data_IF_818901285953
#
_entry.id   IF_818901285953
#
_cell.length_a   1.000
_cell.length_b   1.000
_cell.length_c   1.000
_cell.angle_alpha   90.00
_cell.angle_beta   90.00
_cell.angle_gamma   90.00
#
_symmetry.space_group_name_H-M   'P 1'
#
loop_
_entity.id
_entity.type
_entity.pdbx_description
1 polymer ?
#
# COMPACT_ATOMS: atom_id res chain seq x y z
N UNK A 1 -12.97 22.01 21.98
CA UNK A 1 -14.10 21.21 21.90
C UNK A 1 -15.31 21.00 22.91
N UNK A 2 -14.84 20.96 24.37
CA UNK A 2 -16.05 21.06 25.34
C UNK A 2 -17.27 22.16 24.73
N UNK A 3 -16.88 23.53 24.06
CA UNK A 3 -17.64 24.14 24.10
C UNK A 3 -19.19 24.05 22.50
N UNK A 4 -18.71 23.03 21.90
CA UNK A 4 -19.22 22.66 20.93
C UNK A 4 -20.50 20.99 21.67
N UNK A 5 -20.18 20.48 22.43
CA UNK A 5 -20.87 19.96 23.19
C UNK A 5 -20.69 18.58 22.77
N UNK A 6 -18.67 18.65 22.25
CA UNK A 6 -18.08 16.89 21.81
C UNK A 6 -17.25 17.09 22.99
N UNK A 7 -17.44 15.53 23.70
CA UNK A 7 -16.91 15.03 24.77
C UNK A 7 -15.79 14.20 24.09
N UNK A 8 -15.06 14.64 23.49
CA UNK A 8 -13.45 14.45 22.91
C UNK A 8 -12.49 14.44 23.97
N UNK A 9 -11.87 13.50 24.49
CA UNK A 9 -11.00 13.45 25.34
C UNK A 9 -9.22 13.46 24.19
N UNK A 10 -8.55 14.55 25.20
CA UNK A 10 -6.72 14.82 24.04
C UNK A 10 -6.50 13.70 23.69
N UNK A 11 -5.99 12.56 24.27
CA UNK A 11 -5.40 11.41 23.40
C UNK A 11 -6.15 11.14 22.86
N UNK A 12 -7.36 10.84 22.69
CA UNK A 12 -8.63 10.04 21.84
C UNK A 12 -8.37 11.27 20.28
N UNK A 13 -8.44 12.36 20.37
CA UNK A 13 -8.48 13.38 20.05
C UNK A 13 -7.05 13.05 18.69
N UNK A 14 -5.82 13.17 19.72
CA UNK A 14 -4.41 13.20 19.09
C UNK A 14 -4.50 11.56 18.63
N UNK A 15 -5.04 10.50 19.13
CA UNK A 15 -5.02 9.41 17.91
C UNK A 15 -5.75 9.24 16.93
N UNK A 16 -6.42 10.13 16.91
CA UNK A 16 -8.13 10.33 15.71
C UNK A 16 -6.69 11.12 14.47
N UNK A 17 -6.48 11.83 14.99
CA UNK A 17 -5.54 12.97 14.27
C UNK A 17 -4.20 12.38 13.21
N UNK A 18 -3.69 11.76 14.05
CA UNK A 18 -2.73 10.47 13.65
C UNK A 18 -3.09 9.59 12.83
N UNK A 19 -4.60 9.17 12.73
CA UNK A 19 -4.90 8.17 11.86
C UNK A 19 -5.45 9.07 10.55
N UNK A 20 -6.35 10.09 10.73
CA UNK A 20 -6.65 10.84 9.39
C UNK A 20 -5.43 11.32 9.00
N UNK A 21 -4.35 11.74 9.48
CA UNK A 21 -2.89 11.72 8.90
C UNK A 21 -2.27 10.83 8.23
N UNK A 22 -2.54 9.49 8.11
CA UNK A 22 -2.00 8.36 7.80
C UNK A 22 -2.92 7.76 6.62
N UNK A 23 -4.02 8.48 6.63
CA UNK A 23 -5.29 8.02 5.42
C UNK A 23 -5.06 9.42 4.65
N UNK A 24 -4.42 10.69 4.77
CA UNK A 24 -3.75 11.70 4.11
C UNK A 24 -3.00 11.44 3.11
N UNK A 25 -1.98 10.62 3.67
CA UNK A 25 -0.72 10.39 3.21
C UNK A 25 -0.48 9.48 1.92
N UNK A 26 -1.78 8.44 2.35
CA UNK A 26 -1.64 7.00 1.31
C UNK A 26 -2.77 7.95 0.27
N UNK A 27 -3.73 8.80 0.76
CA UNK A 27 -4.53 9.19 -0.71
C UNK A 27 -3.92 10.35 -1.56
N UNK A 28 -2.69 11.04 -0.67
CA UNK A 28 -1.77 11.73 -1.45
C UNK A 28 -1.29 10.78 -2.62
N UNK A 29 -0.51 10.04 -1.92
CA UNK A 29 0.29 9.15 -2.87
C UNK A 29 -0.46 8.32 -4.08
N UNK A 30 -1.82 8.08 -3.58
CA UNK A 30 -2.67 7.98 -4.97
C UNK A 30 -3.28 9.00 -5.82
N UNK A 31 -3.02 9.80 -5.70
CA UNK A 31 -2.93 11.16 -6.21
C UNK A 31 -1.80 11.26 -7.11
N UNK A 32 -0.78 11.21 -6.61
CA UNK A 32 0.17 11.21 -7.34
C UNK A 32 0.83 9.80 -8.38
N UNK A 33 0.36 9.07 -8.25
CA UNK A 33 0.17 7.93 -9.26
C UNK A 33 -1.45 8.29 -10.12
N UNK A 34 -2.31 8.56 -10.07
CA UNK A 34 -3.35 8.05 -10.63
C UNK A 34 -3.76 9.56 -11.64
N UNK A 35 -3.08 10.80 -11.18
CA UNK A 35 -2.21 11.68 -12.05
C UNK A 35 -3.83 12.90 -12.11
N UNK A 36 -5.24 12.77 -11.99
CA UNK A 36 -6.30 12.88 -11.52
C UNK A 36 -6.33 13.75 -9.85
N UNK A 37 -6.71 14.90 -10.06
CA UNK A 37 -6.85 15.75 -8.66
C UNK A 37 -7.72 15.22 -7.93
N UNK A 38 -8.18 16.42 -6.81
CA UNK A 38 -9.02 15.78 -5.85
C UNK A 38 -10.13 14.82 -6.46
N UNK A 39 -10.50 14.90 -7.64
CA UNK A 39 -11.31 13.46 -7.81
C UNK A 39 -11.64 12.39 -7.98
N UNK A 40 -10.30 12.09 -7.50
CA UNK A 40 -9.67 10.66 -7.68
C UNK A 40 -10.04 9.83 -6.09
N UNK A 41 -9.71 10.92 -4.87
CA UNK A 41 -9.71 10.82 -3.48
C UNK A 41 -10.57 11.19 -3.25
N UNK A 42 -11.87 10.27 -2.76
CA UNK A 42 -13.45 10.25 -2.45
C UNK A 42 -13.24 10.63 -1.18
N UNK A 43 -12.46 11.37 -0.15
CA UNK A 43 -12.53 11.79 1.03
C UNK A 43 -12.85 13.60 1.24
N UNK A 44 -14.38 13.58 2.33
CA UNK A 44 -14.27 14.82 2.11
C UNK A 44 -13.47 16.28 2.86
N UNK A 45 -13.05 15.47 3.76
CA UNK A 45 -11.62 16.21 4.45
C UNK A 45 -10.49 16.38 3.97
N UNK A 46 -9.95 16.32 2.24
CA UNK A 46 -8.92 16.25 2.01
C UNK A 46 -8.20 17.58 1.58
N UNK A 47 -8.64 18.11 1.17
CA UNK A 47 -8.68 19.34 1.23
C UNK A 47 -8.17 20.22 1.77
N UNK A 48 -9.37 20.11 3.27
CA UNK A 48 -9.19 20.69 4.54
C UNK A 48 -8.19 19.95 4.85
N UNK A 49 -7.70 18.99 5.19
CA UNK A 49 -6.78 18.42 5.70
C UNK A 49 -4.64 18.70 4.72
N UNK A 50 -4.72 19.25 3.59
CA UNK A 50 -3.90 19.36 3.11
C UNK A 50 -3.29 20.55 2.98
N UNK A 51 -4.47 21.55 3.12
CA UNK A 51 -4.22 22.79 3.95
C UNK A 51 -3.58 23.08 5.35
N UNK A 52 -3.47 21.55 6.13
CA UNK A 52 -3.03 21.58 7.46
C UNK A 52 -1.67 20.80 7.03
N UNK A 53 -1.34 19.79 6.61
CA UNK A 53 -0.28 18.89 6.40
C UNK A 53 0.57 19.38 4.89
N UNK A 54 -0.34 20.26 4.48
CA UNK A 54 0.43 20.25 3.12
C UNK A 54 1.21 21.89 3.56
N UNK A 55 1.42 22.31 4.31
CA UNK A 55 2.33 23.49 4.18
C UNK A 55 3.57 22.88 5.27
N UNK A 56 4.53 22.36 4.45
CA UNK A 56 6.21 22.37 4.60
C UNK A 56 6.06 23.23 5.79
N UNK A 57 6.24 23.54 7.36
CA UNK A 57 6.78 24.55 7.72
C UNK A 57 8.49 24.22 8.15
N UNK A 58 8.79 24.91 7.27
CA UNK A 58 10.23 24.62 7.47
C UNK A 58 11.07 24.98 8.97
N UNK A 59 10.92 24.19 9.30
CA UNK A 59 11.74 24.13 11.11
C UNK A 59 12.94 24.63 10.51
N UNK A 60 13.88 25.94 10.33
CA UNK A 60 15.30 26.04 10.35
C UNK A 60 15.61 25.86 12.07
N UNK A 61 15.85 24.65 12.52
CA UNK A 61 16.24 24.54 14.02
C UNK A 61 17.30 25.13 14.06
N UNK A 62 17.69 26.22 14.64
CA UNK A 62 18.77 27.51 15.18
C UNK A 62 20.03 26.25 15.60
N UNK A 63 21.00 26.42 14.61
CA UNK A 63 22.40 25.35 14.95
C UNK A 63 23.08 25.83 16.03
N UNK A 64 22.90 26.49 16.97
CA UNK A 64 23.50 27.16 18.03
C UNK A 64 22.55 25.88 19.24
N UNK A 65 22.00 24.67 18.93
CA UNK A 65 21.48 23.39 19.66
C UNK A 65 22.51 22.18 19.67
N UNK A 66 23.17 22.29 18.40
CA UNK A 66 24.55 20.97 18.70
C UNK A 66 25.60 21.19 18.42
N UNK A 67 25.83 21.93 19.83
CA UNK A 67 27.46 21.71 20.33
C UNK A 67 27.53 20.40 21.03
N UNK A 68 28.63 20.20 19.79
CA UNK A 68 29.38 18.60 20.26
C UNK A 68 30.02 17.99 19.09
N UNK A 69 31.57 18.07 18.97
CA UNK A 69 32.36 17.47 17.88
C UNK A 69 32.13 16.90 17.45
N UNK A 70 32.36 16.86 15.77
CA UNK A 70 32.60 15.85 14.62
C UNK A 70 34.28 15.23 15.42
N UNK A 71 34.60 14.23 14.71
CA UNK A 71 35.10 13.69 13.75
C UNK A 71 34.66 12.90 12.25
N UNK A 72 35.12 13.79 11.17
CA UNK A 72 34.68 13.47 9.82
C UNK A 72 35.67 11.95 9.45
N UNK A 73 35.08 11.07 8.90
CA UNK A 73 35.83 10.19 7.80
C UNK A 73 34.76 10.02 6.92
N UNK A 74 35.31 10.03 5.75
CA UNK A 74 34.63 9.98 4.34
C UNK A 74 34.59 8.79 3.95
N UNK A 75 33.32 8.20 3.79
CA UNK A 75 33.26 6.74 3.09
C UNK A 75 31.71 6.85 2.57
N UNK A 76 31.08 6.95 1.21
CA UNK A 76 30.07 6.62 0.70
C UNK A 76 29.06 6.61 0.58
N UNK A 77 28.23 6.95 -0.58
CA UNK A 77 27.20 6.94 -1.55
C UNK A 77 26.27 5.84 -0.84
N UNK A 78 25.07 5.95 0.03
CA UNK A 78 23.77 5.89 -0.35
C UNK A 78 22.07 6.51 0.35
N UNK A 79 21.33 6.91 -0.26
CA UNK A 79 19.79 6.87 0.44
C UNK A 79 19.30 6.33 1.52
N UNK A 80 18.97 6.84 2.95
CA UNK A 80 18.35 5.57 2.97
C UNK A 80 17.11 5.94 3.40
N UNK A 81 16.56 5.43 2.29
CA UNK A 81 14.77 4.51 2.57
C UNK A 81 13.83 5.27 3.67
N UNK A 82 12.60 5.34 3.36
CA UNK A 82 11.88 5.76 4.55
C UNK A 82 11.52 4.66 5.36
N UNK A 83 12.01 4.52 6.38
CA UNK A 83 11.27 3.32 7.58
C UNK A 83 10.08 3.86 8.65
N UNK A 84 8.60 3.26 7.67
CA UNK A 84 7.67 3.59 9.04
C UNK A 84 7.54 2.45 9.46
N UNK A 85 7.38 3.27 11.14
CA UNK A 85 7.46 2.27 12.02
C UNK A 85 6.11 2.74 12.93
N UNK A 86 5.27 1.94 13.48
CA UNK A 86 4.96 1.98 14.80
C UNK A 86 3.30 2.26 15.01
N UNK A 87 2.56 1.35 14.24
CA UNK A 87 1.32 0.71 15.10
C UNK A 87 1.51 0.25 16.63
N UNK A 88 1.01 0.16 17.19
CA UNK A 88 1.29 -0.51 18.48
C UNK A 88 0.50 -1.76 18.17
N UNK A 89 1.67 -3.07 19.25
CA UNK A 89 1.05 -3.96 19.12
C UNK A 89 -0.06 -4.44 20.28
N UNK A 90 -1.12 -5.02 19.83
CA UNK A 90 -1.80 -5.53 20.89
C UNK A 90 -1.47 -6.10 22.24
N UNK A 91 -1.29 -5.67 23.55
CA UNK A 91 -0.55 -6.78 24.98
C UNK A 91 -0.81 -7.63 24.92
N UNK A 92 0.69 -8.05 24.41
CA UNK A 92 0.76 -9.77 24.55
C UNK A 92 2.03 -9.96 25.31
N UNK A 93 1.17 -11.10 26.49
CA UNK A 93 2.01 -11.47 27.11
C UNK A 93 3.64 -11.53 27.05
N UNK A 94 4.98 -11.17 27.92
CA UNK A 94 5.36 -12.21 28.55
C UNK A 94 6.75 -12.65 27.14
N UNK A 95 7.51 -11.59 27.29
CA UNK A 95 9.20 -12.21 27.14
C UNK A 95 9.56 -12.61 25.57
N UNK A 96 9.50 -12.45 24.35
CA UNK A 96 9.78 -12.67 23.29
C UNK A 96 11.29 -11.57 23.27
N UNK A 97 12.44 -12.13 22.95
CA UNK A 97 13.80 -11.02 22.63
C UNK A 97 13.65 -10.17 21.48
N UNK A 98 13.53 -8.87 21.06
CA UNK A 98 13.53 -7.59 20.01
C UNK A 98 13.95 -8.89 18.93
N UNK A 99 15.01 -9.79 18.73
CA UNK A 99 14.91 -10.80 17.57
C UNK A 99 14.12 -11.53 17.27
N UNK A 100 13.41 -12.45 18.03
CA UNK A 100 12.09 -12.39 17.71
C UNK A 100 10.67 -12.13 16.93
N UNK A 101 10.57 -11.47 17.69
CA UNK A 101 9.82 -10.17 16.90
C UNK A 101 10.31 -9.90 15.24
N UNK A 102 11.51 -9.34 15.25
CA UNK A 102 12.24 -9.62 13.85
C UNK A 102 11.48 -10.09 12.82
N UNK A 103 11.78 -11.53 13.35
CA UNK A 103 12.19 -12.93 12.54
C UNK A 103 10.49 -13.21 12.26
N UNK A 104 9.51 -13.27 13.67
CA UNK A 104 8.02 -13.02 12.81
C UNK A 104 7.52 -11.92 11.85
N UNK A 105 8.29 -10.72 12.05
CA UNK A 105 7.71 -10.18 11.28
C UNK A 105 7.91 -10.31 9.89
N UNK A 106 9.31 -10.67 9.33
CA UNK A 106 10.07 -10.91 8.00
C UNK A 106 8.94 -12.15 7.80
N UNK A 107 8.78 -13.49 8.42
CA UNK A 107 8.27 -14.69 8.28
C UNK A 107 6.43 -14.65 7.65
N UNK A 108 5.92 -13.31 8.39
CA UNK A 108 4.50 -12.83 7.93
C UNK A 108 4.88 -12.28 6.89
N UNK A 109 6.31 -11.52 6.51
CA UNK A 109 5.61 -10.88 5.03
C UNK A 109 6.08 -11.52 3.79
N UNK A 110 6.95 -12.57 3.71
CA UNK A 110 6.97 -14.17 3.28
C UNK A 110 5.93 -14.78 2.90
N UNK A 111 5.79 -15.59 4.02
CA UNK A 111 3.68 -15.83 3.70
C UNK A 111 3.15 -14.89 2.97
N UNK A 112 3.02 -13.29 2.99
CA UNK A 112 1.91 -13.05 2.47
C UNK A 112 2.84 -12.77 0.84
N UNK A 113 3.78 -12.41 0.49
CA UNK A 113 4.56 -12.47 -0.73
C UNK A 113 3.97 -14.18 -1.21
N UNK A 114 4.39 -15.26 -0.42
CA UNK A 114 4.46 -16.40 -1.47
C UNK A 114 2.54 -16.62 -2.00
N UNK A 115 1.61 -15.73 -1.12
CA UNK A 115 -0.23 -16.17 -1.06
C UNK A 115 -0.15 -15.07 -2.34
N UNK A 116 0.38 -14.27 -2.36
CA UNK A 116 0.16 -13.65 -3.50
C UNK A 116 0.50 -14.13 -5.34
N UNK A 117 2.13 -14.58 -4.84
CA UNK A 117 2.33 -15.53 -6.12
C UNK A 117 1.70 -16.73 -6.61
N UNK A 118 0.94 -17.20 -5.46
CA UNK A 118 0.16 -18.65 -5.70
C UNK A 118 -1.14 -17.96 -6.61
N UNK A 119 -1.93 -17.24 -6.05
CA UNK A 119 -2.87 -16.25 -6.19
C UNK A 119 -2.78 -15.88 -7.55
N UNK A 120 -1.54 -14.77 -8.11
CA UNK A 120 -1.36 -14.62 -9.73
C UNK A 120 -0.33 -15.71 -10.66
N UNK A 121 -0.27 -16.76 -10.28
CA UNK A 121 -0.43 -17.79 -10.89
C UNK A 121 -1.51 -18.65 -10.87
N UNK A 122 -2.10 -18.65 -10.22
CA UNK A 122 -3.56 -19.68 -10.79
C UNK A 122 -4.77 -18.89 -11.50
N UNK A 123 -4.43 -17.55 -11.26
CA UNK A 123 -5.69 -16.56 -12.06
C UNK A 123 -4.63 -16.59 -13.31
N UNK A 124 -3.58 -16.46 -13.70
CA UNK A 124 -2.65 -16.79 -15.05
C UNK A 124 -2.95 -18.07 -15.52
N UNK A 125 -3.73 -18.95 -15.13
CA UNK A 125 -3.78 -20.58 -15.37
C UNK A 125 -5.05 -20.46 -15.75
N UNK A 126 -6.30 -19.94 -14.93
CA UNK A 126 -7.47 -19.96 -15.46
C UNK A 126 -7.18 -18.76 -16.77
N UNK A 127 -6.85 -18.05 -16.90
CA UNK A 127 -7.30 -17.45 -17.78
C UNK A 127 -6.66 -18.05 -19.38
N UNK A 128 -5.57 -18.59 -19.54
CA UNK A 128 -4.71 -19.89 -20.25
C UNK A 128 -6.13 -20.56 -20.44
N UNK A 129 -6.58 -21.78 -19.42
CA UNK A 129 -7.32 -22.47 -19.89
C UNK A 129 -8.72 -21.95 -20.47
N UNK A 130 -9.23 -21.03 -20.26
CA UNK A 130 -10.14 -20.17 -20.63
C UNK A 130 -9.91 -19.56 -22.25
N UNK A 131 -8.99 -19.32 -22.88
CA UNK A 131 -8.35 -18.95 -24.10
C UNK A 131 -8.25 -20.43 -24.85
N UNK A 132 -8.11 -21.57 -23.84
CA UNK A 132 -7.74 -22.87 -24.42
C UNK A 132 -9.14 -23.66 -25.17
N UNK A 133 -9.88 -23.50 -24.35
CA UNK A 133 -11.31 -23.71 -24.33
C UNK A 133 -12.14 -23.12 -25.53
N UNK A 134 -11.73 -21.77 -25.07
CA UNK A 134 -12.21 -20.92 -26.49
C UNK A 134 -11.76 -21.23 -27.95
N UNK A 135 -10.53 -22.06 -28.19
CA UNK A 135 -9.53 -22.29 -29.54
C UNK A 135 -10.68 -23.14 -29.78
N UNK A 136 -10.52 -23.95 -29.04
CA UNK A 136 -10.59 -25.61 -29.38
C UNK A 136 -12.37 -25.82 -29.56
N UNK A 137 -13.31 -24.48 -28.68
CA UNK A 137 -14.68 -24.60 -29.64
C UNK A 137 -14.78 -23.99 -30.70
N UNK A 138 -13.86 -22.84 -31.19
CA UNK A 138 -13.37 -22.55 -32.07
C UNK A 138 -13.37 -23.22 -33.45
N UNK A 139 -12.54 -24.63 -33.18
CA UNK A 139 -11.93 -25.40 -34.17
C UNK A 139 -13.09 -26.47 -34.04
N UNK A 140 -13.79 -26.93 -33.40
CA UNK A 140 -14.62 -28.01 -33.42
C UNK A 140 -16.03 -27.70 -34.09
N UNK A 141 -15.72 -26.42 -34.60
CA UNK A 141 -17.38 -25.32 -34.69
C UNK A 141 -17.02 -25.58 -36.43
N UNK A 142 -15.37 -25.43 -36.99
CA UNK A 142 -14.87 -25.50 -38.25
C UNK A 142 -14.60 -26.65 -38.63
N UNK A 143 -14.73 -27.74 -38.09
CA UNK A 143 -14.67 -28.69 -38.01
C UNK A 143 -16.01 -29.12 -38.56
N UNK A 144 -17.39 -29.26 -37.81
CA UNK A 144 -18.72 -29.30 -38.41
C UNK A 144 -19.01 -28.60 -39.55
N UNK A 145 -18.41 -27.33 -39.36
CA UNK A 145 -18.89 -26.71 -40.96
C UNK A 145 -18.40 -26.98 -41.97
N UNK A 146 -17.46 -27.94 -41.77
CA UNK A 146 -16.51 -28.40 -43.03
C UNK A 146 -17.20 -29.74 -43.28
N UNK A 147 -17.51 -30.30 -42.50
CA UNK A 147 -18.11 -31.62 -42.20
C UNK A 147 -19.79 -31.75 -43.19
N UNK A 148 -20.23 -30.35 -43.16
CA UNK A 148 -21.63 -29.82 -43.27
C UNK A 148 -21.37 -29.85 -45.22
N UNK A 149 -20.42 -29.01 -45.67
CA UNK A 149 -20.04 -28.50 -46.95
C UNK A 149 -19.67 -29.84 -47.64
N UNK A 150 -18.79 -30.33 -47.23
CA UNK A 150 -18.53 -31.86 -48.00
C UNK A 150 -19.43 -32.74 -47.85
N UNK A 151 -20.58 -32.63 -47.00
CA UNK A 151 -21.84 -33.79 -47.46
C UNK A 151 -23.03 -33.03 -48.19
N UNK A 152 -23.21 -32.43 -48.59
CA UNK A 152 -23.53 -31.04 -49.23
C UNK A 152 -22.92 -31.13 -51.20
N UNK A 153 -22.30 -31.27 -51.25
CA UNK A 153 -21.18 -31.79 -52.82
C UNK A 153 -21.15 -33.06 -53.18
N UNK A 154 -22.09 -33.79 -52.66
CA UNK A 154 -22.47 -35.34 -53.03
C UNK A 154 -24.00 -35.62 -53.63
#
# INVERSE_FOLDING_TARGET
MKEHGFTLDGPTASMKFRNMQKTYKVNKLRQSITGQGADCVNWPYFEQFEAICGKQVKFTIPVETLGGSLPTDETNKQDPVLQENNEAIPNLKRGLTLHAYRKAKVGLATAKLELMERHNKDKLQLERERTEALKASEQSKLELLKSYFDKNQK
#
